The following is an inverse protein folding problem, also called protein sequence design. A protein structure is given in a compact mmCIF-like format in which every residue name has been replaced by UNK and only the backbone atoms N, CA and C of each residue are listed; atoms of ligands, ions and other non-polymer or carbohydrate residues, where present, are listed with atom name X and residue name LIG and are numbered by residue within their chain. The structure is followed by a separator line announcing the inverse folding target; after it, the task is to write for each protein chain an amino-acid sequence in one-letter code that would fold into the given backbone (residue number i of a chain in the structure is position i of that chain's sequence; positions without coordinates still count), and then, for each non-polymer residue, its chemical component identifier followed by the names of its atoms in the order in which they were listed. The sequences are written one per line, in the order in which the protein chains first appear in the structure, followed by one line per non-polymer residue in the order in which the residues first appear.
data_IF_427885396678
#
_entry.id   IF_427885396678
#
_cell.length_a   1.000
_cell.length_b   1.000
_cell.length_c   1.000
_cell.angle_alpha   90.00
_cell.angle_beta   90.00
_cell.angle_gamma   90.00
#
_symmetry.space_group_name_H-M   'P 1'
#
loop_
_entity.id
_entity.type
_entity.pdbx_description
1 polymer ?
#
# COMPACT_ATOMS: atom_id res chain seq x y z
N UNK A 1 -16.45 4.13 -42.29
CA UNK A 1 -17.98 3.98 -41.81
C UNK A 1 -17.36 2.61 -41.40
N UNK A 2 -16.90 1.69 -41.62
CA UNK A 2 -16.88 0.31 -40.71
C UNK A 2 -16.23 0.13 -39.07
N UNK A 3 -14.97 1.05 -38.86
CA UNK A 3 -14.53 1.13 -38.30
C UNK A 3 -15.36 1.97 -36.78
N UNK A 4 -16.16 3.01 -37.26
CA UNK A 4 -17.26 3.61 -36.26
C UNK A 4 -18.30 2.87 -35.90
N UNK A 5 -18.99 1.79 -36.49
CA UNK A 5 -19.94 1.04 -36.06
C UNK A 5 -18.97 0.02 -35.04
N UNK A 6 -18.14 -0.61 -35.07
CA UNK A 6 -17.27 -1.23 -34.22
C UNK A 6 -17.60 -1.02 -33.16
N UNK A 7 -16.69 0.25 -32.89
CA UNK A 7 -16.62 1.34 -31.79
C UNK A 7 -18.29 1.19 -30.91
N UNK A 8 -18.91 2.00 -31.56
CA UNK A 8 -20.10 2.28 -30.95
C UNK A 8 -21.03 0.74 -30.41
N UNK A 9 -20.94 -0.07 -31.11
CA UNK A 9 -21.39 -1.32 -30.16
C UNK A 9 -20.45 -1.79 -29.51
N UNK A 10 -19.16 -1.96 -29.43
CA UNK A 10 -18.28 -2.45 -28.14
C UNK A 10 -18.48 -1.43 -26.73
N UNK A 11 -18.60 -0.05 -27.25
CA UNK A 11 -19.18 0.65 -25.83
C UNK A 11 -20.64 0.17 -25.63
N UNK A 12 -21.65 0.53 -26.19
CA UNK A 12 -23.62 -0.03 -26.15
C UNK A 12 -22.59 -1.89 -24.98
N UNK A 13 -21.68 -2.61 -25.58
CA UNK A 13 -21.36 -3.85 -24.72
C UNK A 13 -20.93 -3.24 -23.26
N UNK A 14 -20.19 -2.76 -23.15
CA UNK A 14 -19.36 -2.15 -22.04
C UNK A 14 -20.63 -1.37 -20.88
N UNK A 15 -21.35 -0.48 -21.46
CA UNK A 15 -22.75 0.12 -21.04
C UNK A 15 -23.04 -1.01 -20.15
N UNK A 16 -23.57 -1.71 -20.78
CA UNK A 16 -25.09 -3.09 -20.15
C UNK A 16 -24.22 -3.87 -18.77
N UNK A 17 -22.92 -4.39 -19.38
CA UNK A 17 -21.75 -4.62 -18.53
C UNK A 17 -21.94 -3.94 -17.11
N UNK A 18 -21.73 -2.90 -17.14
CA UNK A 18 -21.73 -1.76 -16.04
C UNK A 18 -23.03 -1.77 -15.44
N UNK A 19 -24.17 -1.63 -16.51
CA UNK A 19 -25.72 -1.57 -15.58
C UNK A 19 -26.51 -2.58 -14.89
N UNK A 20 -25.52 -4.24 -15.59
CA UNK A 20 -25.53 -5.74 -14.42
C UNK A 20 -24.70 -5.26 -13.28
N UNK A 21 -23.60 -4.89 -13.59
CA UNK A 21 -22.95 -4.53 -12.14
C UNK A 21 -23.58 -4.04 -10.94
N UNK A 22 -23.79 -2.48 -11.52
CA UNK A 22 -24.66 -1.57 -10.31
C UNK A 22 -25.74 -2.14 -9.54
N UNK A 23 -26.26 -2.77 -10.68
CA UNK A 23 -27.57 -3.56 -9.95
C UNK A 23 -27.26 -4.80 -8.88
N UNK A 24 -25.95 -5.59 -8.98
CA UNK A 24 -25.76 -6.23 -8.64
C UNK A 24 -24.69 -5.86 -7.07
N UNK A 25 -23.62 -4.31 -7.63
CA UNK A 25 -23.11 -3.94 -6.43
C UNK A 25 -24.22 -3.75 -4.81
N UNK A 26 -25.69 -3.23 -5.33
CA UNK A 26 -26.36 -3.01 -4.12
C UNK A 26 -26.74 -4.08 -3.35
N UNK A 27 -26.57 -5.20 -3.41
CA UNK A 27 -27.17 -6.21 -2.78
C UNK A 27 -25.79 -7.29 -2.48
N UNK A 28 -24.44 -6.40 -2.72
CA UNK A 28 -23.43 -7.30 -2.32
C UNK A 28 -22.92 -7.61 -0.87
N UNK A 29 -23.61 -6.83 0.45
CA UNK A 29 -23.54 -7.78 1.56
C UNK A 29 -24.65 -8.65 1.80
N UNK A 30 -25.86 -8.84 1.10
CA UNK A 30 -26.50 -10.12 1.02
C UNK A 30 -26.24 -11.17 0.61
N UNK A 31 -24.95 -11.49 -0.06
CA UNK A 31 -24.52 -12.40 -1.07
C UNK A 31 -23.53 -13.28 -0.10
N UNK A 32 -23.53 -14.48 -0.24
CA UNK A 32 -22.22 -14.96 0.10
C UNK A 32 -20.72 -14.91 -0.53
N UNK A 33 -19.76 -15.00 0.23
CA UNK A 33 -18.66 -14.24 -0.09
C UNK A 33 -18.25 -15.01 -1.33
N UNK A 34 -18.30 -15.88 -1.29
CA UNK A 34 -17.76 -16.28 -3.14
C UNK A 34 -18.67 -15.39 -4.21
N UNK A 35 -20.12 -15.56 -3.63
CA UNK A 35 -20.54 -14.91 -4.96
C UNK A 35 -19.94 -13.57 -4.89
N UNK A 36 -20.07 -12.95 -4.04
CA UNK A 36 -19.55 -11.48 -4.15
C UNK A 36 -18.02 -11.23 -4.58
N UNK A 37 -17.29 -12.20 -4.52
CA UNK A 37 -15.75 -12.04 -4.94
C UNK A 37 -15.71 -12.09 -6.16
N UNK A 38 -16.14 -12.80 -6.48
CA UNK A 38 -16.38 -13.48 -7.94
C UNK A 38 -17.29 -12.62 -9.08
N UNK A 39 -18.12 -11.40 -8.63
CA UNK A 39 -19.08 -10.10 -9.06
C UNK A 39 -17.81 -8.82 -8.96
N UNK A 40 -17.23 -8.94 -7.83
CA UNK A 40 -15.72 -7.77 -7.49
C UNK A 40 -14.50 -8.07 -8.94
N UNK A 41 -14.27 -9.37 -8.49
CA UNK A 41 -12.55 -9.30 -9.35
C UNK A 41 -13.26 -9.18 -10.60
N UNK A 42 -14.06 -10.47 -11.18
CA UNK A 42 -14.78 -9.81 -12.44
C UNK A 42 -14.68 -8.57 -13.08
N UNK A 43 -15.42 -7.84 -12.28
CA UNK A 43 -15.39 -6.54 -12.41
C UNK A 43 -14.40 -5.70 -12.82
N UNK A 44 -13.10 -5.79 -11.61
CA UNK A 44 -12.38 -5.39 -11.78
C UNK A 44 -10.90 -5.33 -12.96
N UNK A 45 -11.11 -6.81 -13.43
CA UNK A 45 -10.70 -7.19 -14.80
C UNK A 45 -11.24 -6.24 -15.81
N UNK A 46 -12.04 -5.98 -15.79
CA UNK A 46 -12.94 -5.33 -16.77
C UNK A 46 -12.59 -3.69 -17.21
N UNK A 47 -12.56 -3.11 -18.63
CA UNK A 47 -11.67 -2.31 -18.77
C UNK A 47 -13.20 -1.23 -18.53
N UNK A 48 -13.55 -0.86 -17.47
CA UNK A 48 -15.09 -0.48 -17.39
C UNK A 48 -14.63 0.56 -16.54
N UNK A 49 -14.90 1.99 -16.88
CA UNK A 49 -15.03 2.79 -15.56
C UNK A 49 -15.97 3.30 -14.75
N UNK A 50 -15.91 3.28 -13.50
CA UNK A 50 -16.75 3.24 -12.55
C UNK A 50 -16.74 5.27 -12.69
N UNK A 51 -18.33 5.24 -11.92
CA UNK A 51 -18.44 6.72 -11.75
C UNK A 51 -17.89 6.64 -10.62
N UNK A 52 -17.90 8.04 -9.30
CA UNK A 52 -17.59 8.21 -8.51
C UNK A 52 -18.52 7.68 -7.48
N UNK A 53 -19.40 8.03 -7.73
CA UNK A 53 -20.35 7.19 -7.15
C UNK A 53 -20.42 6.11 -6.13
N UNK A 54 -20.29 5.03 -7.51
CA UNK A 54 -20.19 3.63 -7.65
C UNK A 54 -19.22 3.43 -6.91
N UNK A 55 -17.86 4.32 -7.11
CA UNK A 55 -16.67 3.97 -6.23
C UNK A 55 -17.10 3.55 -4.77
N UNK A 56 -17.41 5.31 -4.07
CA UNK A 56 -18.00 5.43 -3.40
C UNK A 56 -18.98 4.25 -2.43
N UNK A 57 -19.88 3.54 -3.39
CA UNK A 57 -20.29 2.81 -2.87
C UNK A 57 -19.77 1.87 -2.89
N UNK A 58 -19.35 1.04 -3.33
CA UNK A 58 -18.25 -0.07 -3.27
C UNK A 58 -17.47 0.26 -1.72
N UNK A 59 -16.71 1.36 -1.28
CA UNK A 59 -16.09 1.38 -0.20
C UNK A 59 -16.48 1.73 1.23
N UNK A 60 -18.26 1.34 0.71
CA UNK A 60 -19.35 1.52 1.77
C UNK A 60 -19.85 -0.14 2.35
N UNK A 61 -18.87 -1.03 1.59
CA UNK A 61 -19.32 -2.48 2.10
C UNK A 61 -19.13 -2.89 3.14
N UNK A 62 -19.79 -3.89 3.97
CA UNK A 62 -19.78 -4.01 5.10
C UNK A 62 -18.51 -5.12 5.33
N UNK A 63 -17.85 -6.06 4.20
CA UNK A 63 -16.73 -6.34 3.96
C UNK A 63 -15.77 -6.31 3.75
N UNK A 64 -14.77 -6.13 4.52
CA UNK A 64 -13.75 -5.68 4.57
C UNK A 64 -12.36 -5.75 3.15
N UNK A 65 -12.46 -7.38 3.19
CA UNK A 65 -11.85 -8.07 2.04
C UNK A 65 -12.58 -7.57 0.62
N UNK A 66 -13.95 -7.26 0.78
CA UNK A 66 -14.01 -6.80 -0.57
C UNK A 66 -13.85 -5.28 -1.17
N UNK A 67 -13.61 -4.56 0.10
CA UNK A 67 -13.01 -3.71 -0.57
C UNK A 67 -11.32 -3.32 -1.02
N UNK A 68 -10.72 -4.40 0.33
CA UNK A 68 -9.35 -4.76 -0.36
C UNK A 68 -9.30 -5.12 -1.57
N UNK A 69 -10.12 -6.13 -2.07
CA UNK A 69 -9.73 -6.38 -3.21
C UNK A 69 -9.97 -5.38 -4.57
N UNK A 70 -10.96 -5.06 -4.32
CA UNK A 70 -11.23 -3.68 -5.13
C UNK A 70 -10.58 -2.48 -5.37
N UNK A 71 -9.59 -2.45 -4.26
CA UNK A 71 -8.42 -1.26 -4.06
C UNK A 71 -7.73 -1.90 -5.01
N UNK A 72 -7.46 -3.15 -4.53
CA UNK A 72 -5.81 -3.73 -5.35
C UNK A 72 -6.07 -4.25 -6.70
N UNK A 73 -7.31 -4.34 -7.48
CA UNK A 73 -7.14 -4.39 -8.52
C UNK A 73 -7.80 -3.86 -9.43
N UNK A 74 -8.82 -2.93 -8.66
CA UNK A 74 -9.40 -1.74 -9.87
C UNK A 74 -8.44 -0.94 -10.20
N UNK A 75 -7.83 -0.80 -11.54
CA UNK A 75 -6.72 0.25 -12.03
C UNK A 75 -7.15 1.52 -12.71
N UNK A 76 -8.56 1.62 -13.18
CA UNK A 76 -8.75 2.87 -13.57
C UNK A 76 -9.23 4.21 -12.82
N UNK A 77 -8.68 4.20 -11.48
CA UNK A 77 -8.97 5.62 -11.05
C UNK A 77 -8.32 6.33 -10.98
N UNK A 78 -9.56 7.76 -11.04
CA UNK A 78 -9.30 9.18 -11.34
C UNK A 78 -8.87 10.03 -10.02
N UNK A 79 -8.31 11.31 -10.57
CA UNK A 79 -8.25 12.14 -9.34
C UNK A 79 -9.20 12.20 -8.27
N UNK A 80 -10.31 12.47 -9.06
CA UNK A 80 -11.45 12.50 -8.16
C UNK A 80 -11.78 11.30 -7.21
N UNK A 81 -11.53 10.01 -7.98
CA UNK A 81 -11.66 9.01 -7.20
C UNK A 81 -10.47 9.37 -5.84
N UNK A 82 -9.08 9.48 -6.28
CA UNK A 82 -8.36 9.10 -5.99
C UNK A 82 -8.16 10.34 -4.31
N UNK A 83 -8.74 11.12 -4.90
CA UNK A 83 -9.13 12.80 -3.86
C UNK A 83 -9.99 11.90 -2.56
N UNK A 84 -11.36 11.13 -3.10
CA UNK A 84 -11.91 10.60 -2.17
C UNK A 84 -11.52 9.34 -1.45
N UNK A 85 -10.83 8.50 -2.15
CA UNK A 85 -10.25 7.26 -1.29
C UNK A 85 -9.20 7.58 -0.08
N UNK A 86 -8.06 8.71 -0.77
CA UNK A 86 -7.13 9.42 0.64
C UNK A 86 -8.31 10.22 1.48
N UNK A 87 -9.54 10.73 1.36
CA UNK A 87 -10.58 10.81 2.85
C UNK A 87 -11.06 9.81 3.30
N UNK A 88 -10.95 8.28 2.32
CA UNK A 88 -11.68 7.44 3.08
C UNK A 88 -10.94 6.48 4.16
N UNK A 89 -9.36 6.21 3.27
CA UNK A 89 -8.35 5.87 4.38
C UNK A 89 -8.19 6.74 5.31
N UNK A 90 -8.13 8.23 5.62
CA UNK A 90 -8.04 8.68 6.48
C UNK A 90 -8.82 8.69 7.68
N UNK A 91 -9.89 8.28 7.39
CA UNK A 91 -10.99 8.13 8.05
C UNK A 91 -10.83 6.76 8.37
N UNK A 92 -10.29 5.90 8.32
CA UNK A 92 -10.17 4.84 8.86
C UNK A 92 -8.73 3.69 9.20
N UNK A 93 -7.82 5.04 9.35
CA UNK A 93 -6.66 4.84 10.03
C UNK A 93 -6.55 4.14 11.66
N UNK A 94 -7.39 4.63 12.16
CA UNK A 94 -8.02 4.23 13.61
C UNK A 94 -9.23 3.36 13.70
N UNK A 95 -9.20 2.42 12.66
CA UNK A 95 -10.07 1.17 12.51
C UNK A 95 -9.43 -0.05 13.54
N UNK A 96 -9.99 -0.88 13.84
CA UNK A 96 -10.30 -1.55 14.69
C UNK A 96 -9.58 -3.29 14.01
N UNK A 97 -9.81 -3.76 12.75
CA UNK A 97 -9.51 -4.38 12.16
C UNK A 97 -7.64 -3.81 11.42
N UNK A 98 -6.37 -4.37 11.82
CA UNK A 98 -5.20 -3.45 11.27
C UNK A 98 -4.41 -4.40 10.26
N UNK A 99 -5.62 -5.57 9.72
CA UNK A 99 -4.96 -6.01 8.33
C UNK A 99 -5.34 -5.11 7.28
N UNK A 100 -6.83 -4.70 7.70
CA UNK A 100 -7.54 -3.31 6.90
C UNK A 100 -6.72 -2.32 6.44
N UNK A 101 -6.11 -1.57 7.86
CA UNK A 101 -5.53 -0.49 7.72
C UNK A 101 -4.25 -0.96 6.88
N UNK A 102 -3.36 -2.20 7.31
CA UNK A 102 -2.23 -2.52 6.66
C UNK A 102 -2.38 -2.10 5.07
N UNK A 103 -3.44 -3.09 4.84
CA UNK A 103 -3.68 -2.59 3.24
C UNK A 103 -4.13 -1.30 2.63
N UNK A 104 -4.65 -0.15 3.39
CA UNK A 104 -5.01 0.93 3.07
C UNK A 104 -4.00 1.56 3.10
N UNK A 105 -2.65 1.50 3.64
CA UNK A 105 -2.07 1.87 3.88
C UNK A 105 -0.63 1.55 2.56
N UNK A 106 -0.65 -0.08 2.08
CA UNK A 106 -0.07 0.10 0.62
C UNK A 106 -0.85 0.38 -0.58
N UNK A 107 -1.78 0.72 -0.38
CA UNK A 107 -3.05 1.35 -1.30
C UNK A 107 -2.52 2.35 -1.39
N UNK A 108 -2.17 3.05 -0.56
CA UNK A 108 -2.27 5.17 -0.27
C UNK A 108 -0.93 4.78 -1.08
N UNK A 109 0.23 3.75 -0.43
CA UNK A 109 1.59 3.95 -1.04
C UNK A 109 1.86 3.49 -2.54
N UNK A 110 1.22 2.83 -3.60
CA UNK A 110 1.01 2.17 -4.66
C UNK A 110 0.27 3.30 -5.38
N UNK A 111 -0.61 4.04 -5.15
CA UNK A 111 -1.21 5.47 -5.65
C UNK A 111 -0.56 6.89 -5.31
N UNK A 112 0.31 7.10 -4.34
CA UNK A 112 0.76 8.22 -4.01
C UNK A 112 -0.15 9.19 -3.05
N UNK A 113 -0.86 8.33 -2.58
CA UNK A 113 -2.12 8.93 -1.37
C UNK A 113 -1.15 10.05 -0.70
N UNK A 114 -1.81 11.36 -0.33
CA UNK A 114 -1.27 12.08 0.53
C UNK A 114 -2.00 12.16 2.02
N UNK A 115 -1.80 11.09 2.43
CA UNK A 115 -2.99 10.95 3.84
C UNK A 115 -1.87 11.37 4.95
N UNK A 116 -2.94 11.12 6.01
CA UNK A 116 -2.42 11.77 7.18
C UNK A 116 -1.26 11.26 8.16
N UNK A 117 0.29 12.23 7.32
CA UNK A 117 1.11 11.75 8.35
C UNK A 117 1.47 11.25 9.35
N UNK A 118 1.28 12.32 9.97
CA UNK A 118 1.21 11.81 11.74
C UNK A 118 0.49 10.87 12.76
N UNK A 119 -0.80 10.78 12.03
CA UNK A 119 -1.52 9.32 12.07
C UNK A 119 -0.65 8.03 11.87
N UNK A 120 0.41 7.84 10.51
CA UNK A 120 0.78 7.06 10.01
C UNK A 120 2.10 6.95 10.71
N UNK A 121 2.57 8.07 11.52
CA UNK A 121 4.07 7.95 11.84
C UNK A 121 3.38 7.35 13.51
N UNK A 122 2.19 7.72 13.85
CA UNK A 122 1.87 7.22 15.32
C UNK A 122 1.22 5.58 15.31
N UNK A 123 1.01 5.06 14.48
CA UNK A 123 0.76 3.68 13.71
C UNK A 123 2.75 2.89 14.59
N UNK A 124 3.23 3.16 14.09
CA UNK A 124 4.83 2.59 14.21
C UNK A 124 5.04 2.81 15.68
N UNK A 125 4.83 3.85 16.54
CA UNK A 125 5.01 3.58 17.95
C UNK A 125 3.95 3.11 18.46
N UNK A 126 2.35 3.28 18.36
CA UNK A 126 1.64 2.50 19.42
C UNK A 126 1.68 0.89 19.27
N UNK A 127 1.67 0.37 18.41
CA UNK A 127 1.82 -0.89 18.08
C UNK A 127 3.15 -1.88 18.01
N UNK A 128 4.08 -1.63 18.81
CA UNK A 128 4.91 -2.71 19.47
C UNK A 128 4.39 -3.47 20.06
N UNK A 129 4.92 -4.65 19.29
CA UNK A 129 4.35 -6.23 19.74
C UNK A 129 2.75 -6.71 18.88
N UNK A 130 2.07 -5.50 19.06
CA UNK A 130 0.72 -6.32 18.46
C UNK A 130 0.52 -5.40 17.13
N UNK A 131 0.60 -6.50 15.85
CA UNK A 131 0.24 -6.10 14.48
C UNK A 131 1.64 -5.83 13.76
N UNK A 132 1.91 -6.57 13.10
CA UNK A 132 3.17 -6.22 12.38
C UNK A 132 3.09 -6.20 11.27
N UNK A 133 1.97 -5.98 10.06
CA UNK A 133 1.77 -5.85 8.99
C UNK A 133 1.13 -4.64 9.19
N UNK A 134 0.75 -3.52 10.08
CA UNK A 134 0.39 -1.98 9.71
C UNK A 134 1.66 -1.70 10.40
N UNK A 135 2.41 -1.72 11.19
CA UNK A 135 3.88 -1.26 11.28
C UNK A 135 4.87 -1.12 10.48
N UNK A 136 4.33 -2.62 9.46
CA UNK A 136 5.71 -2.48 8.49
C UNK A 136 4.85 -1.09 7.32
N UNK A 137 3.69 -1.74 7.30
CA UNK A 137 3.14 -0.79 6.42
C UNK A 137 3.18 0.44 6.49
N UNK A 138 3.03 0.88 8.04
CA UNK A 138 3.02 2.37 8.12
C UNK A 138 4.53 2.65 7.97
N UNK A 139 5.68 1.95 8.02
CA UNK A 139 7.29 2.66 7.89
C UNK A 139 7.71 2.54 6.18
N UNK A 140 6.85 1.81 5.92
CA UNK A 140 6.48 1.55 3.93
C UNK A 140 6.19 3.01 3.23
N UNK A 141 5.05 3.72 3.89
CA UNK A 141 4.31 4.62 3.16
C UNK A 141 5.10 5.70 3.70
N UNK A 142 5.68 5.88 5.04
CA UNK A 142 6.45 6.76 5.42
C UNK A 142 8.18 6.81 4.34
N UNK A 143 8.72 5.80 4.42
CA UNK A 143 9.59 5.87 3.82
C UNK A 143 9.55 6.11 2.10
N UNK A 144 8.22 5.62 1.48
CA UNK A 144 7.93 6.08 0.01
C UNK A 144 7.44 7.62 0.34
N UNK A 145 7.30 8.01 0.78
CA UNK A 145 6.55 9.53 1.28
C UNK A 145 7.37 10.65 1.73
N UNK A 146 8.72 10.25 1.94
CA UNK A 146 9.58 11.32 3.00
C UNK A 146 9.26 12.80 3.22
N UNK A 147 8.54 13.34 4.12
CA UNK A 147 7.95 14.95 3.92
C UNK A 147 9.30 15.60 5.00
N UNK A 148 10.37 16.05 4.08
CA UNK A 148 11.15 16.80 4.96
C UNK A 148 10.78 18.05 6.25
N UNK A 149 9.50 18.15 5.91
CA UNK A 149 9.01 19.26 7.22
C UNK A 149 9.20 18.31 8.54
N UNK A 150 8.57 16.22 8.32
CA UNK A 150 8.98 16.09 9.88
C UNK A 150 9.84 14.60 9.85
N UNK A 151 11.24 15.25 9.16
CA UNK A 151 11.97 14.51 9.03
C UNK A 151 12.96 14.48 10.55
N UNK A 152 12.97 15.05 11.73
CA UNK A 152 13.03 14.63 12.98
C UNK A 152 12.29 13.38 13.47
N UNK A 153 10.61 13.35 13.22
CA UNK A 153 9.74 13.21 14.12
C UNK A 153 9.88 11.43 13.04
N UNK A 154 10.22 11.53 11.85
CA UNK A 154 11.04 10.13 10.87
C UNK A 154 11.90 9.11 11.30
N UNK A 155 13.08 10.67 11.47
CA UNK A 155 14.41 10.04 12.07
C UNK A 155 13.82 9.12 13.43
N UNK A 156 13.56 9.53 14.26
CA UNK A 156 13.17 9.32 15.47
C UNK A 156 12.40 7.91 15.66
N UNK A 157 11.26 8.25 14.70
CA UNK A 157 10.51 7.10 14.88
C UNK A 157 10.75 5.56 14.51
N UNK A 158 11.93 5.67 13.46
CA UNK A 158 12.95 5.03 12.76
C UNK A 158 13.72 4.08 13.78
N UNK A 159 14.23 5.33 14.20
CA UNK A 159 15.60 5.03 15.55
C UNK A 159 14.83 4.31 16.43
N UNK A 160 14.00 4.77 17.02
CA UNK A 160 13.11 3.52 17.90
C UNK A 160 12.64 1.98 17.62
N UNK A 161 12.02 2.04 16.46
CA UNK A 161 11.84 0.36 15.73
C UNK A 161 13.44 -0.34 15.95
N UNK A 162 14.52 0.52 15.03
CA UNK A 162 15.82 -0.31 15.23
C UNK A 162 16.44 -0.59 16.36
N UNK A 163 16.26 0.27 17.67
CA UNK A 163 16.57 -0.33 18.91
C UNK A 163 15.63 -0.56 20.00
N UNK A 164 14.76 -1.23 19.27
CA UNK A 164 14.18 -2.09 20.01
C UNK A 164 13.61 -3.83 19.47
N UNK A 165 14.16 -4.46 20.32
CA UNK A 165 13.43 -5.79 20.24
C UNK A 165 11.65 -6.55 20.12
N UNK A 166 11.26 -5.13 20.70
CA UNK A 166 9.70 -5.77 20.64
C UNK A 166 9.70 -5.52 18.67
N UNK A 167 10.34 -4.96 17.63
CA UNK A 167 9.78 -5.13 16.50
C UNK A 167 10.14 -6.31 15.47
N UNK A 168 9.91 -6.67 15.00
CA UNK A 168 10.40 -7.16 14.00
C UNK A 168 11.32 -6.71 12.77
N UNK A 169 12.59 -8.21 12.54
CA UNK A 169 13.61 -8.00 11.92
C UNK A 169 13.18 -6.94 10.26
N UNK A 170 11.76 -7.51 9.42
CA UNK A 170 11.42 -6.74 8.41
C UNK A 170 11.59 -5.31 8.62
N UNK A 171 10.89 -4.97 9.49
CA UNK A 171 10.52 -3.71 10.21
C UNK A 171 11.68 -2.95 10.32
N UNK A 172 12.45 -3.66 10.70
CA UNK A 172 14.06 -3.05 11.70
C UNK A 172 14.76 -3.01 10.29
N UNK A 173 14.62 -3.83 9.22
CA UNK A 173 15.79 -3.45 8.00
C UNK A 173 15.20 -2.39 7.32
N UNK A 174 13.73 -2.40 6.96
CA UNK A 174 12.56 -1.48 6.49
C UNK A 174 13.56 0.20 7.42
N UNK A 175 13.17 0.39 7.83
CA UNK A 175 13.40 1.43 8.84
C UNK A 175 15.47 1.77 8.55
N UNK A 176 15.61 0.62 8.80
CA UNK A 176 17.42 0.70 8.93
C UNK A 176 17.86 1.47 7.81
N UNK A 177 17.42 0.82 6.10
CA UNK A 177 17.60 1.08 4.89
C UNK A 177 16.85 2.45 4.95
N UNK A 178 15.59 2.73 5.09
CA UNK A 178 15.39 4.19 4.90
C UNK A 178 16.36 5.15 5.52
N UNK A 179 16.57 4.69 7.13
CA UNK A 179 17.43 5.77 8.04
C UNK A 179 18.71 6.04 7.15
N UNK A 180 19.32 5.12 6.76
CA UNK A 180 20.47 5.06 5.78
C UNK A 180 20.48 5.98 4.45
N UNK A 181 19.51 5.86 4.03
CA UNK A 181 19.10 6.92 2.82
C UNK A 181 18.39 8.10 3.08
N UNK A 182 17.89 8.07 4.44
CA UNK A 182 18.00 10.14 4.73
C UNK A 182 19.06 10.46 5.37
N UNK A 183 20.22 9.50 5.77
CA UNK A 183 21.49 9.78 6.95
C UNK A 183 22.76 9.91 6.47
N UNK A 184 22.75 9.29 5.41
CA UNK A 184 24.03 8.67 4.85
C UNK A 184 24.81 7.61 5.85
N UNK A 185 24.07 7.68 7.18
CA UNK A 185 24.98 6.69 8.08
C UNK A 185 25.44 5.24 8.20
N UNK A 186 26.46 5.26 7.79
CA UNK A 186 26.64 3.42 7.91
C UNK A 186 26.43 2.98 8.53
N UNK A 187 26.54 3.05 9.49
CA UNK A 187 25.92 2.54 11.00
C UNK A 187 24.71 1.70 10.63
N UNK A 188 23.61 1.96 9.89
CA UNK A 188 22.64 1.45 9.63
C UNK A 188 22.79 0.31 8.67
N UNK A 189 23.48 0.32 7.63
CA UNK A 189 23.94 -0.62 6.75
C UNK A 189 24.50 -1.77 7.54
N UNK A 190 25.64 -1.67 8.45
CA UNK A 190 26.63 -2.35 9.27
C UNK A 190 25.35 -3.61 9.96
N UNK A 191 24.20 -2.86 10.79
CA UNK A 191 23.15 -3.35 11.50
C UNK A 191 22.18 -4.37 10.61
N UNK A 192 21.52 -3.57 9.70
CA UNK A 192 21.34 -4.96 8.50
C UNK A 192 21.79 -6.04 8.23
N UNK A 193 23.43 -6.09 8.05
CA UNK A 193 24.29 -7.10 7.91
C UNK A 193 24.04 -7.95 9.18
N UNK A 194 24.33 -7.53 10.25
CA UNK A 194 24.40 -8.02 11.20
C UNK A 194 22.52 -9.03 11.32
N UNK A 195 21.68 -8.54 10.81
CA UNK A 195 20.09 -8.92 10.62
C UNK A 195 20.66 -10.26 10.22
N UNK A 196 21.29 -9.76 8.75
CA UNK A 196 21.22 -10.99 7.63
C UNK A 196 22.25 -12.48 8.28
N UNK A 197 23.05 -11.41 8.69
CA UNK A 197 24.43 -12.92 9.09
C UNK A 197 23.34 -13.58 10.14
N UNK A 198 22.57 -13.15 10.72
CA UNK A 198 21.82 -14.01 12.14
C UNK A 198 20.44 -14.55 11.34
N UNK A 199 19.77 -13.90 10.47
CA UNK A 199 18.85 -14.64 9.63
C UNK A 199 18.88 -14.93 8.17
N UNK A 200 19.38 -15.85 7.32
CA UNK A 200 19.56 -15.24 5.74
C UNK A 200 18.13 -15.21 5.21
N UNK A 201 16.88 -15.41 5.69
CA UNK A 201 15.89 -14.89 5.12
C UNK A 201 15.28 -13.52 4.99
N UNK A 202 16.27 -12.52 5.70
CA UNK A 202 16.53 -11.08 5.56
C UNK A 202 16.87 -10.45 4.37
N UNK A 203 17.20 -11.84 3.87
CA UNK A 203 18.57 -11.25 2.94
C UNK A 203 17.04 -11.27 1.77
N UNK A 204 16.27 -12.28 1.73
CA UNK A 204 15.12 -12.46 0.80
C UNK A 204 14.44 -11.20 0.88
N UNK A 205 13.75 -10.66 2.03
CA UNK A 205 13.03 -9.26 1.88
C UNK A 205 13.75 -8.49 1.56
N UNK A 206 14.99 -8.01 2.08
CA UNK A 206 15.59 -6.80 1.56
C UNK A 206 16.34 -6.77 0.29
N UNK A 207 16.68 -7.85 -0.60
CA UNK A 207 16.62 -7.53 -2.51
C UNK A 207 15.46 -7.56 -2.90
N UNK A 208 14.04 -8.06 -2.29
CA UNK A 208 12.57 -8.06 -2.79
C UNK A 208 12.38 -6.25 -2.65
N UNK A 209 12.72 -5.45 -1.38
CA UNK A 209 12.63 -4.20 -1.05
C UNK A 209 13.36 -3.47 -1.93
N UNK A 210 14.69 -3.91 -2.56
CA UNK A 210 15.85 -2.92 -3.34
C UNK A 210 14.91 -3.03 -5.05
N UNK A 211 14.20 -4.31 -4.92
CA UNK A 211 14.00 -4.30 -6.31
C UNK A 211 12.27 -3.08 -6.61
N UNK A 212 11.83 -2.60 -5.40
CA UNK A 212 11.21 -1.52 -5.75
C UNK A 212 11.40 0.18 -6.52
N UNK A 213 10.87 0.79 -6.72
CA UNK A 213 10.57 2.16 -7.60
C UNK A 213 11.88 3.11 -6.89
N UNK A 214 11.32 3.13 -5.97
CA UNK A 214 11.97 3.92 -4.37
C UNK A 214 13.53 3.62 -4.43
N UNK A 215 14.22 2.76 -4.43
CA UNK A 215 15.61 1.92 -4.44
C UNK A 215 16.12 1.98 -5.65
N UNK A 216 15.38 2.46 -6.73
CA UNK A 216 16.70 2.40 -8.34
C UNK A 216 17.27 3.37 -8.08
N UNK A 217 18.73 2.75 -8.87
CA UNK A 217 20.02 3.86 -8.78
C UNK A 217 19.69 4.94 -9.51
N UNK A 218 18.47 5.61 -10.14
CA UNK A 218 18.67 6.60 -10.71
C UNK A 218 17.84 7.39 -9.54
N UNK A 219 17.68 6.97 -7.95
CA UNK A 219 17.08 7.96 -6.97
C UNK A 219 17.85 7.96 -5.53
N UNK A 220 18.68 6.54 -6.44
CA UNK A 220 19.47 6.09 -4.38
C UNK A 220 20.86 5.27 -4.93
N UNK A 221 21.83 6.00 -4.94
CA UNK A 221 22.63 4.46 -4.75
C UNK A 221 23.19 3.78 -4.02
N UNK A 222 22.91 2.44 -4.97
CA UNK A 222 22.88 1.06 -4.07
C UNK A 222 24.75 0.43 -3.88
N UNK A 223 25.52 1.22 -4.46
CA UNK A 223 27.06 0.82 -4.89
C UNK A 223 27.70 -0.05 -3.39
N UNK A 224 26.95 0.84 -2.34
CA UNK A 224 27.75 0.79 -1.07
C UNK A 224 27.24 -0.51 -0.10
N UNK A 225 25.38 -0.87 -0.84
CA UNK A 225 24.33 -1.60 -0.15
C UNK A 225 25.35 -3.22 -0.76
N UNK A 226 25.61 -3.17 -2.12
CA UNK A 226 25.69 -4.26 -3.09
C UNK A 226 27.08 -4.76 -2.40
N UNK A 227 28.27 -3.48 -2.02
CA UNK A 227 29.40 -4.09 -1.82
C UNK A 227 29.22 -4.40 -0.22
N UNK A 228 28.43 -4.16 0.69
CA UNK A 228 28.38 -5.12 1.88
C UNK A 228 27.40 -5.98 2.10
N UNK A 229 26.69 -5.85 1.23
CA UNK A 229 24.99 -6.73 1.83
C UNK A 229 24.70 -7.81 0.95
N UNK A 230 24.87 -7.63 -0.72
CA UNK A 230 24.31 -8.12 -1.39
C UNK A 230 25.44 -8.98 -2.54
N UNK A 231 26.24 -9.54 -1.62
CA UNK A 231 27.72 -10.07 -2.20
C UNK A 231 27.46 -10.93 -3.40
#
# INVERSE_FOLDING_TARGET
MKHQRNKKDRDIVKEIRKDDFIKKINKIDDLSWKEAYDIIHDFCYSDIKLHLNEVKQILCFKNKDLIDLFLREYILFDENDKTYVELFINDNLDHKNTAFVSDLLYFATDLSLNINYLKVLNLIKKNAKDENYIVLAAIHYIANNIKYYYIEEIVSSFKSVVNSKDYFQSEQILASISLYRITGKQSFLDFITELIDYDKENLVFLNNLLAEKSYREEYFDLTEIRSKVLK
#
